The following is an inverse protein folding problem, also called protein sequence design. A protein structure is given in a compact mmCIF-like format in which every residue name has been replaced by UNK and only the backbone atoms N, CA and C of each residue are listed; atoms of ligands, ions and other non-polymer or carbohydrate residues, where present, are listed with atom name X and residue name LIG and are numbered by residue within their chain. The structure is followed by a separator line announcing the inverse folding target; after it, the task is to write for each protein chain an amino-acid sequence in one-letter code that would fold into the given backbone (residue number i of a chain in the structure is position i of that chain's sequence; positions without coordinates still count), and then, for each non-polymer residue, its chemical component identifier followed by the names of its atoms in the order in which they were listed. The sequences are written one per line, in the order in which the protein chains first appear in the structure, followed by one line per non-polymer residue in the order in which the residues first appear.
data_IF_026254138843
#
_entry.id   IF_026254138843
#
_cell.length_a   1.000
_cell.length_b   1.000
_cell.length_c   1.000
_cell.angle_alpha   90.00
_cell.angle_beta   90.00
_cell.angle_gamma   90.00
#
_symmetry.space_group_name_H-M   'P 1'
#
loop_
_entity.id
_entity.type
_entity.pdbx_description
1 polymer ?
#
# COMPACT_ATOMS: atom_id res chain seq x y z
N UNK A 1 4.11 -27.16 5.59
CA UNK A 1 2.55 -27.34 5.60
C UNK A 1 1.90 -26.96 3.94
N UNK A 2 0.86 -27.67 3.56
CA UNK A 2 0.37 -27.21 1.66
C UNK A 2 0.09 -25.64 2.31
N UNK A 3 0.82 -24.90 1.01
CA UNK A 3 0.20 -23.39 0.79
C UNK A 3 -1.18 -23.86 0.49
N UNK A 4 -1.92 -22.87 1.15
CA UNK A 4 -3.18 -23.07 0.96
C UNK A 4 -3.16 -21.54 -0.46
N UNK A 5 -3.16 -21.96 -1.78
CA UNK A 5 -3.04 -20.92 -2.80
C UNK A 5 -4.42 -20.49 -2.85
N UNK A 6 -4.43 -18.97 -2.57
CA UNK A 6 -5.12 -18.23 -2.46
C UNK A 6 -6.52 -17.81 -3.70
N UNK A 7 -7.00 -18.09 -3.17
CA UNK A 7 -8.46 -18.24 -4.46
C UNK A 7 -8.74 -16.56 -5.30
N UNK A 8 -7.83 -16.98 -5.83
CA UNK A 8 -8.03 -15.34 -7.30
C UNK A 8 -9.21 -15.47 -7.79
N UNK A 9 -10.26 -16.37 -7.88
CA UNK A 9 -11.46 -16.14 -8.46
C UNK A 9 -12.02 -14.74 -7.53
N UNK A 10 -12.28 -15.15 -5.98
CA UNK A 10 -12.96 -14.15 -5.65
C UNK A 10 -12.69 -12.85 -5.12
N UNK A 11 -10.69 -13.40 -4.86
CA UNK A 11 -10.16 -11.96 -4.94
C UNK A 11 -10.58 -10.98 -6.77
N UNK A 12 -10.48 -11.62 -7.81
CA UNK A 12 -10.91 -10.77 -8.88
C UNK A 12 -12.47 -10.27 -8.50
N UNK A 13 -12.66 -11.49 -8.32
CA UNK A 13 -14.39 -11.24 -8.01
C UNK A 13 -14.82 -9.78 -6.97
N UNK A 14 -14.06 -9.09 -6.13
CA UNK A 14 -13.56 -8.71 -5.42
C UNK A 14 -12.87 -6.98 -5.68
N UNK A 15 -12.34 -7.02 -7.48
CA UNK A 15 -11.52 -5.79 -8.03
C UNK A 15 -13.00 -5.41 -8.79
N UNK A 16 -12.52 -4.33 -9.53
CA UNK A 16 -12.68 -2.96 -9.82
C UNK A 16 -12.50 -2.00 -8.91
N UNK A 17 -11.44 -1.51 -8.51
CA UNK A 17 -10.65 -0.60 -8.02
C UNK A 17 -9.46 -0.32 -8.70
N UNK A 18 -9.00 0.77 -8.52
CA UNK A 18 -7.94 1.44 -8.84
C UNK A 18 -6.94 2.45 -7.47
N UNK A 19 -5.95 2.54 -7.57
CA UNK A 19 -5.05 3.54 -6.31
C UNK A 19 -5.23 5.04 -6.49
N UNK A 20 -5.67 5.35 -5.82
CA UNK A 20 -6.26 7.19 -5.75
C UNK A 20 -4.53 7.78 -6.17
N UNK A 21 -5.11 9.05 -7.21
CA UNK A 21 -3.58 9.46 -7.95
C UNK A 21 -3.86 10.93 -6.67
N UNK A 22 -2.57 11.12 -5.94
CA UNK A 22 -2.35 12.30 -5.62
C UNK A 22 -2.16 13.31 -6.54
N UNK A 23 -2.38 14.85 -6.13
CA UNK A 23 -2.31 16.15 -6.76
C UNK A 23 -1.20 16.53 -6.37
N UNK A 24 0.36 15.78 -6.09
CA UNK A 24 1.47 16.39 -5.99
C UNK A 24 2.03 15.45 -6.77
N UNK A 25 3.49 16.03 -7.62
CA UNK A 25 4.42 15.30 -8.73
C UNK A 25 4.69 13.71 -7.93
N UNK A 26 4.21 12.84 -9.06
CA UNK A 26 4.82 11.63 -8.63
C UNK A 26 5.90 11.26 -9.22
N UNK A 27 6.95 10.57 -8.65
CA UNK A 27 8.00 10.01 -9.38
C UNK A 27 7.68 8.38 -10.49
N UNK A 28 7.92 8.99 -11.35
CA UNK A 28 7.56 7.64 -12.53
C UNK A 28 8.81 7.59 -13.90
N UNK A 29 8.75 6.55 -14.40
CA UNK A 29 9.66 6.59 -15.50
C UNK A 29 9.83 7.88 -16.06
N UNK A 30 9.26 8.40 -16.09
CA UNK A 30 9.66 9.55 -17.15
C UNK A 30 10.80 10.39 -16.95
N UNK A 31 11.89 10.42 -18.18
CA UNK A 31 12.81 11.29 -17.67
C UNK A 31 14.29 10.45 -18.65
N UNK A 32 14.00 9.19 -18.97
CA UNK A 32 15.62 8.65 -19.95
C UNK A 32 15.11 7.97 -21.08
N UNK A 33 13.69 8.22 -21.68
CA UNK A 33 13.26 7.72 -23.01
C UNK A 33 12.89 8.70 -23.67
N UNK A 34 14.29 10.21 -23.89
CA UNK A 34 13.85 10.75 -25.56
C UNK A 34 14.28 9.88 -26.51
N UNK A 35 14.15 8.44 -26.62
CA UNK A 35 14.74 7.54 -27.54
C UNK A 35 14.03 6.74 -27.92
N UNK A 36 13.14 6.66 -29.61
CA UNK A 36 12.62 5.21 -30.37
C UNK A 36 11.79 4.64 -29.49
N UNK A 37 10.36 4.80 -29.52
CA UNK A 37 9.98 3.31 -29.09
C UNK A 37 7.98 3.54 -29.60
N UNK A 38 8.12 3.02 -30.82
CA UNK A 38 6.71 3.74 -31.32
C UNK A 38 5.64 2.69 -30.33
N UNK A 39 4.70 3.49 -29.56
CA UNK A 39 3.75 3.20 -29.01
C UNK A 39 3.28 3.75 -27.55
N UNK A 40 3.48 4.84 -27.37
CA UNK A 40 3.05 5.64 -26.31
C UNK A 40 2.16 6.83 -26.26
N UNK A 41 0.21 6.59 -26.41
CA UNK A 41 -0.30 8.02 -26.86
C UNK A 41 0.36 9.23 -25.75
N UNK A 42 0.76 9.91 -26.82
CA UNK A 42 0.86 11.04 -25.61
C UNK A 42 -0.52 11.90 -25.94
N UNK A 43 -0.94 12.14 -25.36
CA UNK A 43 -2.27 12.96 -24.71
C UNK A 43 -1.95 14.20 -24.89
N UNK A 44 -2.51 14.98 -26.20
CA UNK A 44 -2.79 16.29 -26.23
C UNK A 44 -3.17 16.63 -25.40
N UNK A 45 -2.18 17.92 -25.06
CA UNK A 45 -2.45 18.76 -23.80
C UNK A 45 -2.90 20.37 -23.78
N UNK A 46 -1.67 21.08 -24.79
CA UNK A 46 -2.44 22.58 -24.69
C UNK A 46 -1.29 22.47 -26.17
N UNK A 47 -1.52 24.03 -26.58
CA UNK A 47 -0.38 24.85 -27.34
C UNK A 47 0.07 25.72 -26.31
N UNK A 48 1.58 25.96 -26.54
CA UNK A 48 2.51 27.02 -26.35
C UNK A 48 3.07 28.01 -27.00
N UNK A 49 3.53 29.63 -26.78
CA UNK A 49 4.46 29.67 -27.82
C UNK A 49 5.61 29.03 -28.06
N UNK A 50 6.43 29.02 -29.52
CA UNK A 50 7.64 28.27 -29.01
C UNK A 50 8.61 29.51 -29.01
N UNK A 51 9.73 28.80 -28.07
CA UNK A 51 10.77 30.00 -27.77
C UNK A 51 12.04 29.09 -27.99
N UNK A 52 13.19 30.14 -28.24
CA UNK A 52 14.75 29.52 -28.94
C UNK A 52 14.79 28.65 -28.01
N UNK A 53 15.24 27.39 -28.60
CA UNK A 53 15.60 26.22 -27.81
C UNK A 53 15.26 24.66 -27.62
N UNK A 54 13.21 25.30 -28.01
CA UNK A 54 12.52 24.47 -28.06
C UNK A 54 12.92 22.97 -29.14
N UNK A 55 12.42 21.94 -28.99
CA UNK A 55 12.44 20.76 -30.31
C UNK A 55 11.27 21.02 -31.63
N UNK A 56 12.09 21.21 -32.38
CA UNK A 56 11.25 21.56 -33.83
C UNK A 56 10.24 20.51 -34.09
N UNK A 57 10.23 18.86 -33.18
CA UNK A 57 9.81 18.35 -33.48
C UNK A 57 8.80 18.20 -33.01
N UNK A 58 8.55 18.95 -31.99
CA UNK A 58 6.85 19.42 -31.34
C UNK A 58 6.44 20.83 -31.50
N UNK A 59 6.92 21.71 -32.90
CA UNK A 59 6.11 22.56 -33.10
C UNK A 59 4.76 21.97 -34.05
N UNK A 60 4.16 22.35 -34.12
CA UNK A 60 2.79 22.48 -35.26
C UNK A 60 2.90 22.90 -36.19
N UNK A 61 3.69 22.41 -37.26
CA UNK A 61 3.38 22.95 -38.31
C UNK A 61 2.56 23.11 -39.51
N UNK A 62 1.25 22.55 -39.09
CA UNK A 62 -0.51 22.64 -39.65
C UNK A 62 -1.12 23.90 -38.92
N UNK A 63 -0.33 24.12 -37.77
CA UNK A 63 -0.82 25.85 -36.84
C UNK A 63 0.02 26.48 -37.35
N UNK A 64 1.06 26.51 -38.00
CA UNK A 64 2.20 27.55 -38.37
C UNK A 64 1.38 28.07 -39.50
N UNK A 65 1.40 26.99 -40.73
CA UNK A 65 0.72 27.29 -42.14
C UNK A 65 -0.60 28.02 -41.92
N UNK A 66 -1.21 28.14 -40.63
CA UNK A 66 -2.63 28.54 -40.66
C UNK A 66 -2.49 30.42 -40.01
N UNK A 67 -1.79 30.01 -39.22
CA UNK A 67 -1.81 31.61 -37.82
C UNK A 67 -0.45 32.27 -38.14
N UNK A 68 0.52 31.46 -38.71
CA UNK A 68 1.97 32.45 -38.99
C UNK A 68 2.45 32.70 -37.55
N UNK A 69 1.78 31.71 -36.18
CA UNK A 69 2.47 31.80 -34.84
C UNK A 69 2.81 30.01 -34.72
N UNK A 70 4.37 30.23 -34.44
CA UNK A 70 4.81 29.10 -34.01
C UNK A 70 4.55 28.89 -32.58
N UNK A 71 3.79 27.35 -32.49
CA UNK A 71 3.35 26.92 -31.71
C UNK A 71 3.79 25.47 -31.13
N UNK A 72 4.16 25.16 -30.21
CA UNK A 72 4.75 23.56 -29.56
C UNK A 72 3.52 23.19 -28.80
N UNK A 73 2.99 21.71 -29.26
CA UNK A 73 2.53 20.81 -29.02
C UNK A 73 2.95 20.52 -27.76
N UNK A 74 2.37 20.70 -26.48
CA UNK A 74 2.58 20.21 -25.49
C UNK A 74 1.70 18.74 -24.91
N UNK A 75 2.67 17.85 -24.31
CA UNK A 75 1.75 16.23 -24.38
C UNK A 75 1.97 16.21 -22.82
N UNK A 76 0.93 15.40 -22.50
CA UNK A 76 0.62 15.48 -21.52
C UNK A 76 1.37 13.54 -21.17
N UNK A 77 2.63 13.52 -20.80
CA UNK A 77 3.46 12.01 -20.37
C UNK A 77 2.46 11.30 -19.01
N UNK A 78 1.82 10.71 -19.72
CA UNK A 78 1.04 9.18 -18.77
C UNK A 78 2.47 8.54 -18.16
N UNK A 79 3.12 9.17 -17.13
CA UNK A 79 3.27 8.89 -16.06
C UNK A 79 2.94 7.65 -15.08
N UNK A 80 3.31 6.31 -15.84
CA UNK A 80 3.55 5.61 -14.93
C UNK A 80 3.84 5.52 -13.34
N UNK A 81 3.08 5.45 -12.41
CA UNK A 81 3.11 5.46 -11.13
C UNK A 81 4.31 4.85 -9.84
N UNK A 82 5.01 4.78 -9.54
CA UNK A 82 5.88 4.22 -8.37
C UNK A 82 5.10 3.56 -7.46
N UNK A 83 5.22 2.75 -7.36
CA UNK A 83 3.87 1.88 -6.21
C UNK A 83 5.23 1.06 -4.95
N UNK A 84 5.53 1.63 -4.15
CA UNK A 84 6.10 0.18 -3.16
C UNK A 84 5.10 -0.02 -2.33
N UNK A 85 5.06 -1.51 -2.48
CA UNK A 85 3.34 -2.28 -1.45
C UNK A 85 4.73 -2.74 -0.55
N UNK A 86 4.46 -2.01 0.96
CA UNK A 86 5.36 -2.66 1.83
C UNK A 86 4.27 -3.59 2.59
N UNK A 87 4.80 -4.82 2.99
CA UNK A 87 4.50 -6.01 3.73
C UNK A 87 4.84 -6.69 4.69
N UNK A 88 4.06 -6.21 6.18
CA UNK A 88 4.83 -6.65 6.50
C UNK A 88 4.96 -8.24 7.24
N UNK A 89 5.52 -8.79 7.45
CA UNK A 89 5.69 -10.29 7.25
C UNK A 89 6.28 -11.32 8.49
N UNK A 90 5.91 -10.50 9.49
CA UNK A 90 5.87 -10.69 11.10
C UNK A 90 4.87 -12.01 11.05
N UNK A 91 5.76 -13.04 12.40
CA UNK A 91 4.61 -13.96 12.44
C UNK A 91 3.21 -13.74 13.12
N UNK A 92 3.03 -12.64 13.67
CA UNK A 92 1.75 -11.84 14.34
C UNK A 92 0.48 -12.29 12.72
N UNK A 93 1.32 -11.42 11.52
CA UNK A 93 0.44 -11.48 10.26
C UNK A 93 0.08 -12.85 9.84
N UNK A 94 0.90 -13.75 10.26
CA UNK A 94 0.31 -15.49 10.07
C UNK A 94 -0.31 -16.28 11.31
N UNK A 95 -0.76 -15.69 12.45
CA UNK A 95 -0.96 -16.08 13.59
C UNK A 95 -2.60 -17.36 13.11
N UNK A 96 -3.03 -16.82 12.66
CA UNK A 96 -4.69 -17.67 12.16
C UNK A 96 -4.30 -17.85 10.81
N UNK A 97 -5.02 -19.26 10.61
CA UNK A 97 -5.29 -19.47 8.90
C UNK A 97 -6.61 -18.40 8.24
N UNK A 98 -7.32 -18.00 9.78
CA UNK A 98 -7.98 -16.87 8.70
C UNK A 98 -7.40 -15.33 8.29
N UNK A 99 -6.06 -15.05 9.58
CA UNK A 99 -5.78 -13.75 9.10
C UNK A 99 -4.65 -13.74 7.83
N UNK A 100 -3.93 -14.72 7.82
CA UNK A 100 -2.75 -15.32 6.57
C UNK A 100 -4.02 -15.34 5.53
N UNK A 101 -5.06 -15.62 5.15
CA UNK A 101 -6.21 -15.86 4.26
C UNK A 101 -6.42 -14.59 4.04
N UNK A 102 -6.88 -13.77 5.03
CA UNK A 102 -7.19 -12.73 5.02
C UNK A 102 -6.46 -11.75 4.32
N UNK A 103 -4.93 -12.10 4.57
CA UNK A 103 -3.52 -10.86 4.80
C UNK A 103 -3.23 -11.10 2.88
N UNK A 104 -3.25 -12.22 2.29
CA UNK A 104 -3.24 -12.51 1.03
C UNK A 104 -3.99 -11.95 0.40
N UNK A 105 -5.67 -12.34 0.24
CA UNK A 105 -7.07 -11.91 -0.10
C UNK A 105 -6.74 -10.05 -0.32
N UNK A 106 -6.29 -9.34 0.45
CA UNK A 106 -6.15 -8.02 0.90
C UNK A 106 -4.65 -7.53 -0.18
N UNK A 107 -4.24 -8.37 -0.14
CA UNK A 107 -2.53 -8.17 -0.97
C UNK A 107 -3.17 -8.09 -2.42
N UNK A 108 -4.03 -9.20 -2.79
CA UNK A 108 -4.34 -9.91 -4.26
C UNK A 108 -5.40 -8.66 -4.45
N UNK A 109 -6.19 -8.12 -3.72
CA UNK A 109 -7.01 -6.51 -4.31
C UNK A 109 -6.11 -5.51 -4.44
N UNK A 110 -5.06 -4.98 -3.89
CA UNK A 110 -4.29 -3.92 -3.48
C UNK A 110 -3.30 -4.52 -4.74
N UNK A 111 -2.93 -5.40 -5.37
CA UNK A 111 -2.20 -5.52 -6.62
C UNK A 111 -2.97 -5.43 -7.61
N UNK A 112 -3.93 -6.14 -7.44
CA UNK A 112 -5.07 -5.64 -8.91
C UNK A 112 -5.52 -4.15 -9.08
N UNK A 113 -5.57 -3.64 -7.65
CA UNK A 113 -5.57 -2.31 -7.90
C UNK A 113 -4.50 -1.22 -8.57
N UNK A 114 -3.17 -1.71 -7.87
CA UNK A 114 -1.76 -1.41 -9.07
C UNK A 114 -2.14 -1.62 -10.07
N UNK A 115 -2.47 -2.75 -10.64
CA UNK A 115 -2.15 -2.96 -12.12
C UNK A 115 -3.42 -2.03 -12.93
N UNK A 116 -4.77 -1.91 -12.20
CA UNK A 116 -5.44 -1.03 -12.78
C UNK A 116 -5.01 0.28 -12.83
N UNK A 117 -3.93 0.63 -12.27
CA UNK A 117 -3.38 2.00 -12.15
C UNK A 117 -2.04 2.42 -13.69
N UNK A 118 -2.00 1.01 -13.94
CA UNK A 118 -0.50 1.00 -14.94
C UNK A 118 0.68 0.50 -14.01
N UNK A 119 0.44 0.84 -12.37
CA UNK A 119 1.62 0.99 -11.42
C UNK A 119 3.18 0.11 -11.81
N UNK A 120 4.32 0.81 -11.82
CA UNK A 120 5.45 0.33 -11.58
C UNK A 120 5.31 -0.24 -10.17
N UNK A 121 4.65 -1.24 -10.11
CA UNK A 121 4.76 -1.81 -8.23
C UNK A 121 5.78 -2.03 -7.90
N UNK A 122 6.31 -2.71 -6.75
CA UNK A 122 6.68 -3.48 -6.33
C UNK A 122 6.55 -3.62 -4.86
N UNK A 123 6.81 -5.56 -4.45
CA UNK A 123 6.82 -5.59 -2.82
C UNK A 123 8.00 -5.07 -2.11
N UNK A 124 7.87 -4.73 -1.00
CA UNK A 124 8.66 -4.54 0.01
C UNK A 124 8.58 -5.28 1.01
N UNK A 125 9.26 -6.08 1.57
CA UNK A 125 8.94 -7.27 2.79
C UNK A 125 9.77 -6.85 3.71
N UNK A 126 9.30 -6.29 4.88
CA UNK A 126 9.89 -5.08 6.06
C UNK A 126 10.27 -6.70 6.79
N UNK A 127 11.83 -6.61 7.01
CA UNK A 127 12.66 -7.73 7.63
C UNK A 127 12.86 -8.64 7.10
N UNK A 128 12.64 -9.49 5.64
CA UNK A 128 12.80 -10.72 5.23
C UNK A 128 13.52 -10.78 4.17
N UNK A 129 13.20 -9.60 3.07
CA UNK A 129 13.46 -9.95 1.67
C UNK A 129 14.33 -8.97 1.05
N UNK A 130 14.80 -9.10 0.06
CA UNK A 130 14.79 -7.82 -0.59
C UNK A 130 13.47 -7.32 -1.48
N UNK A 131 13.78 -5.81 -1.58
CA UNK A 131 12.30 -5.59 -2.69
C UNK A 131 12.38 -6.24 -4.11
N UNK A 132 11.71 -6.82 -4.30
CA UNK A 132 10.99 -7.19 -5.74
C UNK A 132 9.84 -6.54 -6.72
N UNK A 133 10.05 -6.56 -7.94
CA UNK A 133 8.36 -6.22 -8.73
C UNK A 133 7.66 -6.95 -8.44
N UNK A 134 6.70 -6.52 -8.39
CA UNK A 134 5.19 -7.05 -8.27
C UNK A 134 4.73 -7.55 -10.06
N UNK A 135 4.68 -8.58 -9.99
CA UNK A 135 4.91 -8.66 -11.95
C UNK A 135 3.29 -10.11 -12.21
N UNK A 136 2.78 -11.04 -10.84
CA UNK A 136 2.27 -12.10 -10.80
C UNK A 136 1.51 -12.46 -9.68
N UNK A 137 0.94 -13.29 -9.49
CA UNK A 137 0.17 -13.42 -8.45
C UNK A 137 0.82 -14.83 -7.65
N UNK A 138 2.29 -15.15 -8.18
CA UNK A 138 2.85 -15.74 -7.46
C UNK A 138 3.98 -14.96 -6.73
N UNK A 139 3.95 -13.86 -6.95
CA UNK A 139 4.99 -12.96 -6.08
C UNK A 139 4.44 -12.63 -4.54
N UNK A 140 2.72 -12.86 -4.74
CA UNK A 140 2.26 -12.89 -3.76
C UNK A 140 2.17 -13.57 -2.73
N UNK A 141 2.30 -14.67 -3.94
CA UNK A 141 2.07 -16.31 -2.79
C UNK A 141 3.66 -16.66 -2.43
N UNK A 142 4.60 -15.73 -3.03
CA UNK A 142 6.31 -16.07 -2.11
C UNK A 142 6.24 -14.95 -1.16
N UNK A 143 5.54 -13.87 -1.00
CA UNK A 143 5.49 -13.32 0.10
C UNK A 143 4.83 -13.68 1.25
N UNK A 144 3.53 -14.43 0.92
CA UNK A 144 3.32 -15.24 2.44
C UNK A 144 3.91 -16.00 2.69
N UNK A 145 4.89 -17.00 2.14
CA UNK A 145 5.73 -17.95 2.48
C UNK A 145 7.06 -17.43 3.31
N UNK A 146 7.06 -15.97 3.15
CA UNK A 146 8.05 -15.24 3.82
C UNK A 146 7.76 -15.23 5.30
N UNK A 147 8.78 -15.24 6.29
CA UNK A 147 8.44 -14.84 7.70
C UNK A 147 9.38 -14.30 8.47
N UNK A 148 9.17 -13.44 9.11
CA UNK A 148 9.95 -12.48 10.39
C UNK A 148 9.58 -12.94 11.40
N UNK A 149 10.50 -12.93 12.18
CA UNK A 149 10.47 -13.02 13.59
C UNK A 149 9.49 -12.00 14.37
N UNK A 150 10.22 -10.87 13.79
CA UNK A 150 10.07 -9.64 14.53
C UNK A 150 9.23 -8.15 13.02
N UNK A 151 8.43 -7.41 13.21
CA UNK A 151 7.96 -6.60 12.21
C UNK A 151 9.51 -5.60 12.29
N UNK A 152 9.50 -5.85 10.96
CA UNK A 152 11.19 -4.83 11.20
C UNK A 152 10.56 -3.48 10.39
N UNK A 153 9.30 -2.98 10.79
CA UNK A 153 8.88 -1.62 9.74
C UNK A 153 9.10 -0.38 10.88
N UNK A 154 9.94 -0.27 11.47
CA UNK A 154 10.46 0.64 12.33
C UNK A 154 11.74 0.87 12.68
N UNK A 155 12.26 -0.50 13.00
CA UNK A 155 14.20 -0.75 12.73
C UNK A 155 14.45 -0.46 11.60
N UNK A 156 14.24 -1.23 10.27
CA UNK A 156 14.44 -1.09 9.23
C UNK A 156 15.05 -0.20 8.24
N UNK A 157 15.84 -0.38 7.42
CA UNK A 157 16.14 0.43 6.55
C UNK A 157 15.38 0.17 5.06
N UNK A 158 14.58 0.33 5.28
CA UNK A 158 13.39 -0.10 3.92
C UNK A 158 14.02 0.71 2.37
N UNK A 159 14.29 -0.28 1.76
CA UNK A 159 14.53 0.52 0.28
C UNK A 159 13.28 1.12 -0.80
N UNK A 160 12.96 1.92 -0.17
CA UNK A 160 11.71 2.75 -0.24
C UNK A 160 12.03 3.90 -1.79
N UNK A 161 11.14 3.72 -2.68
CA UNK A 161 11.74 4.89 -3.46
C UNK A 161 11.34 6.33 -3.34
N UNK A 162 12.05 7.04 -3.74
CA UNK A 162 11.18 8.93 -3.36
C UNK A 162 10.19 8.95 -4.65
N UNK A 163 9.24 10.12 -4.05
CA UNK A 163 8.30 10.09 -4.67
C UNK A 163 7.25 8.86 -5.10
N UNK A 164 6.91 8.08 -4.73
CA UNK A 164 6.53 7.12 -4.31
C UNK A 164 5.30 6.78 -4.17
N UNK A 165 3.87 5.90 -4.60
CA UNK A 165 3.30 5.93 -3.55
C UNK A 165 3.43 4.38 -2.77
N UNK A 166 2.95 4.77 -1.56
CA UNK A 166 3.58 3.54 -0.71
C UNK A 166 2.15 3.33 0.05
N UNK A 167 2.11 1.92 0.23
CA UNK A 167 0.86 1.25 0.82
C UNK A 167 1.50 0.08 1.66
N UNK A 168 1.23 0.20 3.02
CA UNK A 168 1.49 -0.53 4.26
C UNK A 168 0.60 -1.25 4.68
N UNK A 169 0.69 -3.13 4.97
CA UNK A 169 -0.41 -3.48 5.24
C UNK A 169 0.28 -4.41 6.39
N UNK A 170 0.00 -4.12 7.70
CA UNK A 170 0.83 -4.64 8.95
C UNK A 170 -1.01 -4.78 9.86
N UNK A 171 -0.36 -5.25 11.03
CA UNK A 171 -1.72 -4.99 12.18
C UNK A 171 -1.67 -3.92 13.11
N UNK A 172 0.40 -3.71 13.52
CA UNK A 172 0.96 -2.46 14.19
C UNK A 172 0.84 -2.56 15.23
N UNK A 173 0.68 -4.31 15.51
CA UNK A 173 0.79 -4.40 17.16
C UNK A 173 1.89 -4.26 17.85
N UNK A 174 3.42 -4.29 17.18
CA UNK A 174 4.53 -4.07 17.71
C UNK A 174 4.83 -2.95 18.41
N UNK A 175 5.26 -2.94 19.87
CA UNK A 175 5.79 -1.36 20.36
C UNK A 175 5.94 -0.41 19.15
N UNK A 176 5.62 1.03 19.34
CA UNK A 176 6.36 2.32 18.18
C UNK A 176 5.47 3.35 18.75
N UNK A 177 6.07 4.43 18.44
CA UNK A 177 5.12 5.34 18.29
C UNK A 177 4.76 6.05 16.91
N UNK A 178 3.26 6.59 17.01
CA UNK A 178 2.40 6.34 15.30
C UNK A 178 2.60 7.53 14.53
N UNK A 179 3.47 8.83 15.54
CA UNK A 179 3.93 9.94 14.75
C UNK A 179 5.32 9.51 13.52
N UNK A 180 5.97 9.16 14.84
CA UNK A 180 7.37 8.96 14.70
C UNK A 180 7.26 7.63 13.18
N UNK A 181 6.85 7.22 13.34
CA UNK A 181 6.38 5.52 12.06
C UNK A 181 6.20 6.56 11.05
N UNK A 182 4.76 7.05 11.06
CA UNK A 182 3.91 7.89 9.82
C UNK A 182 4.86 8.77 9.37
N UNK A 183 5.72 9.67 10.18
CA UNK A 183 6.67 10.68 9.50
C UNK A 183 7.66 9.97 8.53
N UNK A 184 8.16 9.04 9.02
CA UNK A 184 9.39 8.01 8.63
C UNK A 184 9.21 7.82 7.35
N UNK A 185 7.91 6.65 7.18
CA UNK A 185 7.08 6.57 6.19
C UNK A 185 6.74 7.65 5.13
N UNK A 186 6.31 8.36 5.80
CA UNK A 186 5.83 9.32 4.55
C UNK A 186 7.08 10.65 3.92
N UNK A 187 8.20 10.15 4.48
CA UNK A 187 9.37 10.91 3.85
C UNK A 187 9.74 10.71 2.34
N UNK A 188 9.66 11.62 1.90
CA UNK A 188 9.77 11.43 0.80
C UNK A 188 8.95 11.23 -0.49
N UNK A 189 7.19 10.61 0.28
CA UNK A 189 6.39 9.96 -0.79
C UNK A 189 5.64 10.71 -1.36
N UNK A 190 4.92 10.59 -1.73
CA UNK A 190 3.93 11.54 -2.47
C UNK A 190 2.26 10.88 -2.09
N UNK A 191 2.06 9.59 -1.97
CA UNK A 191 0.83 9.70 -0.71
C UNK A 191 1.21 8.28 -0.20
N UNK A 192 1.39 8.16 1.54
CA UNK A 192 0.90 7.39 1.93
C UNK A 192 0.19 6.43 2.46
N UNK A 193 -0.46 5.48 2.74
CA UNK A 193 -1.39 4.60 2.49
C UNK A 193 -1.05 3.57 4.07
N UNK A 194 -2.06 3.40 4.87
CA UNK A 194 -1.75 2.78 6.30
C UNK A 194 -2.91 1.64 6.12
N UNK A 195 -2.89 0.05 5.53
CA UNK A 195 -3.75 -0.78 6.24
C UNK A 195 -3.60 -1.76 7.41
N UNK A 196 -3.93 -1.44 8.19
CA UNK A 196 -4.20 -2.12 9.36
C UNK A 196 -5.26 -3.64 9.59
N UNK A 197 -4.97 -4.68 9.52
CA UNK A 197 -5.02 -5.85 9.10
C UNK A 197 -5.24 -6.33 10.83
N UNK A 198 -6.20 -6.88 11.22
CA UNK A 198 -6.06 -7.29 12.57
C UNK A 198 -7.45 -8.37 12.64
N UNK A 199 -7.24 -9.53 13.16
CA UNK A 199 -8.18 -10.34 14.04
C UNK A 199 -9.25 -9.46 14.79
N UNK A 200 -10.68 -10.32 14.90
CA UNK A 200 -11.88 -9.66 15.79
C UNK A 200 -11.00 -9.78 17.60
N UNK A 201 -10.76 -10.82 17.28
CA UNK A 201 -10.21 -11.32 18.96
C UNK A 201 -8.75 -10.09 19.51
N UNK A 202 -7.92 -10.50 18.32
CA UNK A 202 -6.64 -9.06 18.77
C UNK A 202 -7.50 -7.77 18.91
N UNK A 203 -9.15 -7.09 18.06
CA UNK A 203 -9.00 -5.89 18.75
C UNK A 203 -10.70 -5.84 19.71
N UNK A 204 -10.82 -6.81 20.35
CA UNK A 204 -11.83 -7.13 21.19
C UNK A 204 -12.05 -8.36 21.63
N UNK A 205 -10.75 -8.82 22.23
CA UNK A 205 -10.53 -9.85 23.15
C UNK A 205 -11.39 -10.44 23.88
N UNK A 206 -11.92 -11.69 23.90
CA UNK A 206 -12.94 -12.38 24.69
C UNK A 206 -12.29 -12.30 26.35
N UNK A 207 -13.82 -11.85 27.51
CA UNK A 207 -13.55 -12.05 28.79
C UNK A 207 -13.38 -12.91 29.29
N UNK A 208 -12.76 -13.14 30.77
CA UNK A 208 -12.11 -13.33 31.87
C UNK A 208 -11.94 -14.55 32.04
N UNK A 209 -10.95 -15.62 31.86
CA UNK A 209 -10.46 -17.10 32.69
C UNK A 209 -8.96 -17.00 32.79
N UNK A 210 -8.23 -18.31 33.31
CA UNK A 210 -7.21 -18.16 32.72
C UNK A 210 -6.47 -18.84 31.65
N UNK A 211 -6.03 -17.85 30.49
CA UNK A 211 -5.35 -18.15 29.55
C UNK A 211 -3.69 -17.94 29.86
N UNK A 212 -2.85 -18.78 29.15
CA UNK A 212 -2.22 -19.14 28.47
C UNK A 212 -1.59 -17.98 27.67
N UNK A 213 -1.02 -16.92 27.52
CA UNK A 213 -0.72 -16.14 26.44
C UNK A 213 0.52 -16.36 25.74
N UNK A 214 0.78 -17.33 24.86
CA UNK A 214 2.11 -17.39 23.99
C UNK A 214 2.09 -15.93 23.01
N UNK A 215 3.48 -15.17 23.54
CA UNK A 215 3.72 -14.23 22.49
C UNK A 215 4.20 -15.37 21.29
N UNK A 216 3.78 -14.67 20.26
CA UNK A 216 4.09 -15.71 19.01
C UNK A 216 5.34 -14.99 18.26
N UNK A 217 5.83 -13.79 18.69
CA UNK A 217 6.94 -13.64 17.81
C UNK A 217 8.47 -14.23 18.90
N UNK A 218 8.24 -13.59 19.89
CA UNK A 218 9.12 -14.40 21.22
C UNK A 218 9.05 -15.49 21.85
N UNK A 219 8.08 -16.73 21.13
CA UNK A 219 7.64 -17.84 21.95
C UNK A 219 7.99 -17.62 23.38
N UNK A 220 7.74 -16.54 24.31
CA UNK A 220 7.57 -16.82 25.50
C UNK A 220 6.30 -16.75 26.04
N UNK A 221 5.86 -18.01 27.28
CA UNK A 221 4.42 -18.10 27.21
C UNK A 221 4.64 -16.88 28.92
N UNK A 222 3.54 -16.90 29.11
CA UNK A 222 2.73 -16.46 30.18
C UNK A 222 1.19 -16.82 30.64
N UNK A 223 1.30 -17.34 31.74
CA UNK A 223 0.08 -17.80 31.97
C UNK A 223 -0.32 -16.50 33.16
N UNK A 224 -1.50 -16.02 32.48
CA UNK A 224 -2.52 -14.61 32.74
C UNK A 224 -3.84 -15.28 33.41
N UNK A 225 -4.61 -14.60 34.37
CA UNK A 225 -5.73 -14.29 34.58
C UNK A 225 -6.26 -13.07 34.02
N UNK A 226 -7.20 -13.54 33.02
CA UNK A 226 -7.48 -12.12 32.19
C UNK A 226 -8.87 -11.56 32.83
N UNK A 227 -8.77 -10.72 33.70
CA UNK A 227 -9.87 -10.17 34.20
C UNK A 227 -10.61 -9.12 33.57
N UNK A 228 -11.72 -8.93 33.64
CA UNK A 228 -12.72 -7.56 33.27
C UNK A 228 -11.82 -6.53 33.06
N UNK A 229 -10.91 -6.43 34.06
CA UNK A 229 -10.00 -4.96 33.97
C UNK A 229 -8.83 -5.03 32.85
N UNK A 230 -7.77 -6.22 33.31
CA UNK A 230 -6.76 -6.34 31.73
C UNK A 230 -7.56 -6.22 30.57
N UNK A 231 -8.75 -6.85 30.41
CA UNK A 231 -9.46 -7.03 29.15
C UNK A 231 -10.02 -5.13 28.78
N UNK A 232 -10.44 -4.69 29.77
CA UNK A 232 -10.69 -3.14 29.44
C UNK A 232 -9.36 -1.93 29.16
N UNK A 233 -8.29 -2.57 30.33
CA UNK A 233 -6.91 -1.89 29.57
C UNK A 233 -6.68 -2.16 28.33
N UNK A 234 -6.70 -3.12 28.03
CA UNK A 234 -5.99 -3.97 26.45
C UNK A 234 -7.33 -3.24 25.50
N UNK A 235 -8.05 -2.86 25.32
CA UNK A 235 -9.20 -2.20 24.54
C UNK A 235 -8.76 -0.87 24.99
N UNK A 236 -8.27 -0.26 25.39
CA UNK A 236 -8.64 1.37 25.64
C UNK A 236 -6.94 1.19 25.26
N UNK A 237 -6.00 0.57 25.23
CA UNK A 237 -4.46 0.87 24.45
C UNK A 237 -4.82 0.39 22.75
N UNK A 238 -5.53 -0.87 22.69
CA UNK A 238 -5.62 -0.96 20.96
C UNK A 238 -6.36 0.22 20.46
N UNK A 239 -7.48 0.66 20.94
CA UNK A 239 -8.04 2.12 20.41
C UNK A 239 -7.22 3.22 20.52
N UNK A 240 -6.60 3.68 21.36
CA UNK A 240 -5.03 4.65 21.34
C UNK A 240 -4.37 4.63 19.93
N UNK A 241 -3.69 3.24 20.01
CA UNK A 241 -2.59 2.76 18.85
C UNK A 241 -3.31 3.22 17.62
N UNK A 242 -4.70 2.81 17.26
CA UNK A 242 -5.77 2.56 16.08
C UNK A 242 -5.70 4.55 15.73
N UNK A 243 -6.69 5.12 16.69
CA UNK A 243 -6.57 6.50 16.93
C UNK A 243 -5.24 6.96 16.80
N UNK A 244 -4.02 6.69 17.69
CA UNK A 244 -2.89 7.08 16.96
C UNK A 244 -2.48 7.41 16.01
N UNK A 245 -2.63 6.07 15.00
CA UNK A 245 -2.13 5.90 13.79
C UNK A 245 -3.45 6.33 12.67
N UNK A 246 -4.57 6.97 13.25
CA UNK A 246 -5.40 7.34 12.29
C UNK A 246 -5.50 8.83 11.98
N UNK A 247 -5.16 9.53 13.39
CA UNK A 247 -4.59 11.14 13.77
C UNK A 247 -2.93 11.14 12.89
N UNK A 248 -2.13 10.60 13.26
CA UNK A 248 -1.11 10.65 13.00
C UNK A 248 -0.90 10.36 10.94
N UNK A 249 -1.62 9.50 10.46
CA UNK A 249 -2.13 9.73 9.05
C UNK A 249 -2.31 10.57 8.35
N UNK A 250 -3.46 11.51 9.42
CA UNK A 250 -4.32 12.88 8.83
C UNK A 250 -3.46 13.90 8.91
N UNK A 251 -2.50 13.83 9.86
CA UNK A 251 -1.50 15.14 9.93
C UNK A 251 -0.36 15.32 8.74
N UNK A 252 0.20 13.45 8.42
CA UNK A 252 0.89 14.03 7.17
C UNK A 252 -0.18 13.84 5.54
N UNK A 253 -1.45 13.80 6.06
CA UNK A 253 -1.71 13.67 4.47
C UNK A 253 -1.62 12.40 4.35
N UNK A 254 -1.75 11.50 4.82
CA UNK A 254 -1.89 10.33 4.44
C UNK A 254 -3.24 9.61 4.79
N UNK A 255 -3.39 8.23 4.36
CA UNK A 255 -4.51 7.87 4.27
C UNK A 255 -4.50 6.16 5.36
N UNK A 256 -5.58 5.92 6.34
CA UNK A 256 -5.25 4.80 7.06
C UNK A 256 -6.81 4.11 6.84
N UNK A 257 -6.67 2.92 7.27
CA UNK A 257 -8.01 2.02 6.91
C UNK A 257 -7.67 0.86 8.12
N UNK A 258 -8.86 0.50 8.51
CA UNK A 258 -8.56 -0.69 9.45
C UNK A 258 -9.47 -1.95 8.86
N UNK A 259 -8.95 -2.72 8.85
CA UNK A 259 -9.94 -3.95 8.37
C UNK A 259 -9.55 -5.46 9.30
N UNK A 260 -10.88 -6.36 9.51
CA UNK A 260 -11.23 -7.05 10.82
C UNK A 260 -10.78 -8.34 9.55
N UNK A 261 -9.67 -9.17 9.69
CA UNK A 261 -9.43 -10.58 9.30
C UNK A 261 -10.81 -11.53 9.16
N UNK A 262 -11.61 -11.47 9.59
CA UNK A 262 -12.95 -12.10 9.16
C UNK A 262 -14.52 -11.62 8.28
N UNK A 263 -13.49 -10.52 7.82
CA UNK A 263 -14.89 -9.52 7.04
C UNK A 263 -13.92 -9.98 5.85
N UNK A 264 -15.72 -10.61 4.43
CA UNK A 264 -15.56 -11.30 3.23
C UNK A 264 -14.27 -9.91 2.12
N UNK A 265 -14.04 -10.67 1.46
CA UNK A 265 -12.65 -9.88 0.93
C UNK A 265 -13.44 -8.55 -0.24
N UNK A 266 -14.68 -9.19 -0.74
CA UNK A 266 -15.19 -7.49 -1.30
C UNK A 266 -15.64 -6.51 -0.22
N UNK A 267 -16.11 -7.21 0.81
CA UNK A 267 -16.80 -6.52 1.76
C UNK A 267 -15.34 -5.50 2.28
N UNK A 268 -14.38 -6.14 2.28
CA UNK A 268 -13.06 -5.44 2.93
C UNK A 268 -12.52 -4.42 1.88
N UNK A 269 -12.39 -4.48 0.43
CA UNK A 269 -12.66 -3.70 -0.49
C UNK A 269 -13.37 -2.46 -0.58
N UNK A 270 -14.18 -2.69 -0.27
CA UNK A 270 -15.57 -1.71 -0.13
C UNK A 270 -14.59 -0.59 0.97
N UNK A 271 -14.45 -1.51 2.60
CA UNK A 271 -14.21 -0.43 3.38
C UNK A 271 -13.04 0.17 2.76
N UNK A 272 -12.00 -0.57 1.97
CA UNK A 272 -10.52 0.62 1.78
C UNK A 272 -11.04 1.28 0.41
N UNK A 273 -12.00 1.10 -0.33
CA UNK A 273 -12.81 2.34 -1.04
C UNK A 273 -13.10 3.21 -0.09
N UNK A 274 -14.17 3.31 1.00
CA UNK A 274 -14.73 4.61 1.69
C UNK A 274 -13.93 4.62 2.44
N UNK A 275 -12.73 4.62 2.95
CA UNK A 275 -11.97 4.95 3.58
C UNK A 275 -10.50 5.96 2.74
N UNK A 276 -11.17 5.71 1.39
CA UNK A 276 -10.16 6.62 0.13
C UNK A 276 -8.61 5.80 -0.22
N UNK A 277 -8.81 4.82 0.42
CA UNK A 277 -7.23 3.96 0.08
C UNK A 277 -7.44 3.54 -1.40
N UNK A 278 -8.78 3.21 -2.03
CA UNK A 278 -8.97 2.54 -3.23
C UNK A 278 -10.30 3.17 -3.52
N UNK A 279 -10.31 3.60 -5.01
CA UNK A 279 -11.34 4.81 -5.50
C UNK A 279 -11.73 3.49 -6.83
N UNK A 280 -12.91 3.73 -7.05
CA UNK A 280 -13.64 2.71 -8.36
C UNK A 280 -13.17 3.05 -9.91
N UNK A 281 -12.93 1.93 -10.43
CA UNK A 281 -12.29 1.99 -11.64
C UNK A 281 -12.56 2.84 -13.19
#
# INVERSE_FOLDING_TARGET
MPTSSLDWTTIRAAAGYRLPMPRVPIGGTVGERLGSGTGSSLEFQDYRPYTPGDDLRHVDWAAYARSEVLAVRLYRDEVAPRVDLIVDVSRSMAVTAVKRRAFGELLGVLALACGSTTADTRLVTAGAAPAHPLRSPQDIERVLGCEADLSALEAAHLPLRRRSLRIVVSDFLFPHDPDALVARLSRECALLTLVQLTLHDEAEPAAAGGHRLVDVESRGELDLVLDAEAVREYRARFTRLRLGLSVAARRAGARFAHVLAETPVREAARALAKAGVLEAA
#
